data_IF_011500397225
#
_entry.id   IF_011500397225
#
_cell.length_a   1.000
_cell.length_b   1.000
_cell.length_c   1.000
_cell.angle_alpha   90.00
_cell.angle_beta   90.00
_cell.angle_gamma   90.00
#
_symmetry.space_group_name_H-M   'P 1'
#
loop_
_entity.id
_entity.type
_entity.pdbx_description
1 polymer ?
#
# COMPACT_ATOMS: atom_id res chain seq x y z
N UNK A 1 14.31 15.50 17.89
CA UNK A 1 13.25 14.86 16.82
C UNK A 1 12.72 16.46 16.31
N UNK A 2 12.45 16.71 14.97
CA UNK A 2 11.82 17.73 14.17
C UNK A 2 11.00 17.53 14.66
N UNK A 3 10.30 19.29 14.16
CA UNK A 3 8.74 19.88 14.21
C UNK A 3 7.87 18.89 13.42
N UNK A 4 8.74 18.62 12.36
CA UNK A 4 7.53 17.76 11.46
C UNK A 4 7.21 16.73 11.59
N UNK A 5 8.41 15.64 12.31
CA UNK A 5 7.93 14.53 12.62
C UNK A 5 6.90 14.57 14.00
N UNK A 6 7.08 15.48 14.78
CA UNK A 6 6.55 15.66 16.14
C UNK A 6 4.81 15.88 15.52
N UNK A 7 4.07 16.86 14.58
CA UNK A 7 3.25 17.09 13.95
C UNK A 7 2.76 15.90 13.43
N UNK A 8 3.44 15.30 12.16
CA UNK A 8 3.07 13.75 11.88
C UNK A 8 2.33 12.91 12.67
N UNK A 9 3.25 12.79 13.78
CA UNK A 9 2.89 12.03 14.60
C UNK A 9 1.59 12.09 15.42
N UNK A 10 1.49 13.40 15.97
CA UNK A 10 -0.31 14.14 16.34
C UNK A 10 -0.84 14.02 15.56
N UNK A 11 -1.05 13.71 14.40
CA UNK A 11 -2.10 13.75 12.97
C UNK A 11 -2.16 12.24 12.82
N UNK A 12 -0.83 11.57 12.91
CA UNK A 12 -1.34 9.87 12.69
C UNK A 12 -2.24 9.31 14.02
N UNK A 13 -2.01 9.74 15.64
CA UNK A 13 -2.68 9.12 16.26
C UNK A 13 -4.05 9.90 16.38
N UNK A 14 -4.27 11.12 15.74
CA UNK A 14 -5.52 11.54 15.94
C UNK A 14 -6.64 10.96 14.38
N UNK A 15 -6.15 10.82 13.72
CA UNK A 15 -6.71 9.56 12.60
C UNK A 15 -6.87 8.21 13.20
N UNK A 16 -6.10 7.55 13.97
CA UNK A 16 -6.01 6.06 14.66
C UNK A 16 -7.53 6.52 15.87
N UNK A 17 -7.68 7.37 16.41
CA UNK A 17 -9.01 8.20 17.05
C UNK A 17 -10.36 8.12 16.34
N UNK A 18 -9.94 8.68 14.99
CA UNK A 18 -11.52 8.66 14.56
C UNK A 18 -11.64 7.39 13.55
N UNK A 19 -10.94 6.43 13.52
CA UNK A 19 -11.23 5.35 12.98
C UNK A 19 -11.58 4.05 13.63
N UNK A 20 -11.01 4.48 15.01
CA UNK A 20 -11.51 3.83 16.23
C UNK A 20 -12.74 3.15 16.44
N UNK A 21 -13.72 4.24 16.02
CA UNK A 21 -15.18 3.63 16.18
C UNK A 21 -15.64 2.69 14.95
N UNK A 22 -14.90 2.10 13.99
CA UNK A 22 -14.81 1.63 13.39
C UNK A 22 -14.48 0.20 13.06
N UNK A 23 -13.63 -0.41 14.41
CA UNK A 23 -12.48 -1.31 14.45
C UNK A 23 -13.08 -2.68 15.09
N UNK A 24 -14.55 -2.28 16.01
CA UNK A 24 -15.47 -3.33 16.00
C UNK A 24 -16.12 -3.80 14.94
N UNK A 25 -16.65 -2.82 13.99
CA UNK A 25 -17.24 -3.62 12.75
C UNK A 25 -16.42 -4.06 11.90
N UNK A 26 -15.21 -4.02 11.61
CA UNK A 26 -14.50 -4.26 11.16
C UNK A 26 -13.87 -6.15 11.68
N UNK A 27 -13.97 -6.02 13.03
CA UNK A 27 -13.44 -6.99 14.01
C UNK A 27 -14.37 -7.90 13.23
N UNK A 28 -16.05 -7.61 13.61
CA UNK A 28 -17.20 -8.72 12.85
C UNK A 28 -16.93 -9.28 11.31
N UNK A 29 -16.53 -7.85 10.45
CA UNK A 29 -16.40 -8.37 9.23
C UNK A 29 -15.37 -9.71 8.78
N UNK A 30 -14.41 -9.37 9.59
CA UNK A 30 -12.95 -10.10 9.69
C UNK A 30 -13.12 -11.55 10.44
N UNK A 31 -13.91 -11.93 11.36
CA UNK A 31 -14.95 -12.98 11.61
C UNK A 31 -15.62 -13.95 11.02
N UNK A 32 -16.70 -13.38 10.23
CA UNK A 32 -17.44 -13.75 9.63
C UNK A 32 -17.67 -13.61 8.01
N UNK A 33 -16.67 -13.08 7.11
CA UNK A 33 -16.27 -12.50 6.30
C UNK A 33 -14.96 -13.18 5.51
N UNK A 34 -14.23 -12.25 5.80
CA UNK A 34 -12.50 -12.25 5.51
C UNK A 34 -11.22 -12.41 7.13
N UNK A 35 -11.98 -13.83 6.99
CA UNK A 35 -10.75 -14.36 8.25
C UNK A 35 -9.41 -14.34 7.88
N UNK A 36 -8.95 -13.67 6.99
CA UNK A 36 -7.19 -13.58 6.87
C UNK A 36 -7.07 -11.95 7.52
N UNK A 37 -8.14 -11.31 7.66
CA UNK A 37 -8.29 -10.06 8.50
C UNK A 37 -8.85 -10.10 9.60
N UNK A 38 -8.20 -10.69 10.88
CA UNK A 38 -8.75 -10.28 11.89
C UNK A 38 -7.86 -9.81 12.83
N UNK A 39 -8.24 -9.44 13.95
CA UNK A 39 -7.39 -8.96 15.27
C UNK A 39 -7.33 -7.45 14.71
N UNK A 40 -8.39 -6.78 14.81
CA UNK A 40 -8.42 -5.55 14.63
C UNK A 40 -8.67 -4.76 15.92
N UNK A 41 -9.59 -5.34 17.04
CA UNK A 41 -9.88 -5.09 18.61
C UNK A 41 -9.20 -6.09 19.24
N UNK A 42 -9.25 -7.46 19.10
CA UNK A 42 -8.94 -8.76 19.80
C UNK A 42 -7.61 -9.42 19.25
N UNK A 43 -6.86 -9.33 19.95
CA UNK A 43 -5.10 -10.09 19.74
C UNK A 43 -5.35 -11.69 20.02
N UNK A 44 -5.13 -12.63 19.23
CA UNK A 44 -5.46 -13.93 19.23
C UNK A 44 -4.17 -14.41 19.64
N UNK A 45 -4.38 -15.52 20.85
CA UNK A 45 -2.96 -15.65 21.08
C UNK A 45 -2.36 -16.75 20.15
N UNK A 46 -1.57 -17.03 19.85
CA UNK A 46 -0.54 -17.99 18.89
C UNK A 46 -1.03 -19.17 19.28
N UNK A 47 -1.88 -19.98 18.45
CA UNK A 47 -2.29 -21.42 18.67
C UNK A 47 -4.06 -21.64 18.89
N UNK A 48 -4.78 -20.27 19.29
CA UNK A 48 -6.12 -20.27 19.04
C UNK A 48 -6.66 -20.27 18.38
N UNK A 49 -7.96 -21.11 18.01
CA UNK A 49 -8.89 -21.35 17.10
C UNK A 49 -9.41 -20.11 16.69
N UNK A 50 -9.15 -19.32 15.54
CA UNK A 50 -10.08 -18.55 15.48
C UNK A 50 -11.37 -18.59 15.00
N UNK A 51 -11.76 -19.65 14.31
CA UNK A 51 -13.17 -20.03 13.55
C UNK A 51 -13.87 -20.55 14.22
N UNK A 52 -14.27 -20.64 15.84
CA UNK A 52 -15.43 -21.22 16.84
C UNK A 52 -16.11 -20.78 16.34
N UNK A 53 -16.42 -19.54 16.02
CA UNK A 53 -18.25 -19.46 16.07
C UNK A 53 -18.67 -19.08 14.50
N UNK A 54 -17.55 -19.87 13.55
CA UNK A 54 -18.28 -19.51 11.78
C UNK A 54 -19.16 -21.23 11.68
N UNK A 55 -20.17 -20.97 11.90
CA UNK A 55 -21.21 -22.06 11.58
C UNK A 55 -21.27 -21.97 9.95
N UNK A 56 -21.65 -20.95 9.06
CA UNK A 56 -21.75 -20.94 7.60
C UNK A 56 -20.95 -20.26 6.57
N UNK A 57 -19.68 -20.73 5.66
CA UNK A 57 -19.21 -20.29 5.19
C UNK A 57 -19.31 -18.93 4.35
N UNK A 58 -20.63 -19.60 3.67
CA UNK A 58 -21.27 -18.65 2.61
C UNK A 58 -21.09 -17.47 2.24
N UNK A 59 -20.70 -16.59 3.80
CA UNK A 59 -20.45 -14.83 3.43
C UNK A 59 -18.44 -15.25 2.67
N UNK A 60 -18.01 -15.43 3.54
CA UNK A 60 -16.74 -15.59 2.38
C UNK A 60 -16.70 -16.24 1.52
N UNK A 61 -17.21 -17.26 1.22
CA UNK A 61 -17.17 -18.00 -0.07
C UNK A 61 -17.75 -16.89 -0.74
N UNK A 62 -18.85 -16.38 -1.19
CA UNK A 62 -19.24 -15.00 -1.71
C UNK A 62 -18.37 -14.19 -1.71
N UNK A 63 -17.21 -13.34 -0.97
CA UNK A 63 -16.41 -12.41 -0.87
C UNK A 63 -15.18 -12.77 -1.96
N UNK A 64 -15.08 -13.85 -1.70
CA UNK A 64 -14.15 -14.52 -2.78
C UNK A 64 -14.11 -14.60 -4.41
N UNK A 65 -15.74 -15.05 -4.50
CA UNK A 65 -16.04 -15.05 -5.70
C UNK A 65 -16.26 -13.22 -6.08
N UNK A 66 -16.66 -12.96 -4.93
CA UNK A 66 -17.21 -11.51 -5.55
C UNK A 66 -15.46 -10.77 -6.31
N UNK A 67 -14.84 -10.82 -5.14
CA UNK A 67 -13.30 -10.37 -5.71
C UNK A 67 -12.81 -11.00 -6.75
N UNK A 68 -12.81 -12.28 -7.14
CA UNK A 68 -12.51 -12.72 -8.62
C UNK A 68 -13.33 -12.31 -9.61
N UNK A 69 -14.29 -11.90 -9.31
CA UNK A 69 -15.37 -11.80 -10.34
C UNK A 69 -14.93 -10.05 -10.87
N UNK A 70 -14.58 -9.40 -9.71
CA UNK A 70 -14.49 -8.15 -10.08
C UNK A 70 -12.84 -7.92 -10.62
N UNK A 71 -11.83 -8.58 -10.25
CA UNK A 71 -10.11 -8.64 -10.50
C UNK A 71 -10.70 -9.69 -11.96
N UNK A 72 -11.22 -10.06 -12.24
CA UNK A 72 -11.68 -11.28 -13.73
C UNK A 72 -11.99 -9.83 -14.39
N UNK A 73 -12.83 -8.72 -14.12
CA UNK A 73 -14.27 -7.91 -15.04
C UNK A 73 -13.31 -6.58 -15.37
N UNK A 74 -12.56 -6.11 -13.81
CA UNK A 74 -11.67 -5.40 -14.43
C UNK A 74 -9.73 -5.30 -15.09
N UNK A 75 -9.78 -6.51 -14.38
CA UNK A 75 -8.23 -6.97 -14.69
C UNK A 75 -8.11 -7.84 -15.64
N UNK A 76 -8.75 -8.33 -16.88
CA UNK A 76 -9.02 -9.25 -17.63
C UNK A 76 -7.76 -9.73 -18.46
N UNK A 77 -6.74 -10.08 -17.80
CA UNK A 77 -5.71 -10.08 -18.35
C UNK A 77 -5.00 -8.78 -19.21
N UNK A 78 -4.03 -8.37 -18.35
CA UNK A 78 -3.26 -6.75 -17.97
C UNK A 78 -2.57 -6.03 -19.51
N UNK A 79 -2.69 -6.78 -20.42
CA UNK A 79 -2.39 -6.25 -21.54
C UNK A 79 -3.62 -5.30 -22.22
N UNK A 80 -4.90 -5.69 -22.13
CA UNK A 80 -5.81 -5.06 -22.88
C UNK A 80 -7.00 -3.91 -21.74
N UNK A 81 -6.44 -4.14 -20.25
CA UNK A 81 -7.21 -3.29 -19.27
C UNK A 81 -7.04 -1.42 -19.78
N UNK A 82 -6.08 -1.23 -20.18
CA UNK A 82 -5.96 0.20 -19.97
C UNK A 82 -5.35 0.90 -21.41
N UNK A 83 -5.78 1.94 -21.73
CA UNK A 83 -5.18 2.37 -23.00
C UNK A 83 -4.46 3.84 -22.90
N UNK A 84 -3.49 4.50 -23.83
CA UNK A 84 -2.91 5.09 -23.36
C UNK A 84 -3.62 6.37 -24.27
N UNK A 85 -4.00 7.25 -24.32
CA UNK A 85 -4.90 8.01 -25.83
C UNK A 85 -3.62 9.96 -25.53
N UNK A 86 -3.56 9.85 -26.65
CA UNK A 86 -3.27 11.49 -26.97
C UNK A 86 -4.21 12.14 -26.34
N UNK A 87 -3.47 13.52 -25.26
CA UNK A 87 -4.37 14.72 -25.11
C UNK A 87 -4.72 15.29 -25.78
N UNK A 88 -5.72 16.63 -25.57
CA UNK A 88 -6.70 17.40 -26.65
C UNK A 88 -5.41 17.76 -27.33
N UNK A 89 -5.52 18.59 -28.46
CA UNK A 89 -4.15 19.38 -29.47
C UNK A 89 -3.01 18.96 -29.57
N UNK A 90 -3.14 17.78 -30.01
CA UNK A 90 -2.10 17.11 -30.11
C UNK A 90 -2.52 16.74 -31.40
N UNK A 91 -1.93 16.44 -32.76
CA UNK A 91 -2.39 16.03 -34.07
C UNK A 91 -2.45 14.51 -34.21
N UNK A 92 -3.79 14.20 -35.02
CA UNK A 92 -4.02 12.81 -35.24
C UNK A 92 -2.84 12.20 -36.12
N UNK A 93 -1.66 12.36 -35.81
CA UNK A 93 -0.32 11.79 -36.64
C UNK A 93 -0.03 10.40 -36.57
N UNK A 94 0.62 9.54 -37.86
CA UNK A 94 0.95 8.14 -36.92
C UNK A 94 1.83 8.18 -36.15
N UNK A 95 3.04 9.21 -35.93
CA UNK A 95 4.13 9.48 -35.53
C UNK A 95 3.50 9.40 -33.70
N UNK A 96 2.85 10.14 -33.55
CA UNK A 96 2.17 10.57 -32.29
C UNK A 96 1.87 8.99 -31.85
N UNK A 97 0.68 8.30 -32.69
CA UNK A 97 -0.26 6.92 -32.47
C UNK A 97 1.18 6.49 -32.17
N UNK A 98 2.20 6.00 -32.76
CA UNK A 98 2.91 5.00 -32.72
C UNK A 98 3.89 5.51 -31.32
N UNK A 99 4.12 6.64 -30.76
CA UNK A 99 4.93 7.00 -29.10
C UNK A 99 3.92 6.96 -28.20
N UNK A 100 2.58 6.71 -28.76
CA UNK A 100 1.66 6.32 -27.35
C UNK A 100 1.38 4.89 -27.12
N UNK A 101 1.02 4.06 -28.34
CA UNK A 101 1.00 2.46 -28.48
C UNK A 101 2.55 1.88 -27.60
N UNK A 102 3.28 3.36 -27.84
CA UNK A 102 5.17 2.31 -27.60
C UNK A 102 5.22 2.19 -25.99
N UNK A 103 4.30 3.40 -25.12
CA UNK A 103 4.29 4.14 -23.92
C UNK A 103 3.27 2.86 -23.65
N UNK A 104 2.26 2.60 -24.15
CA UNK A 104 1.29 1.78 -23.28
C UNK A 104 1.77 0.27 -23.58
N UNK A 105 2.48 -0.23 -24.33
CA UNK A 105 3.60 -1.32 -24.08
C UNK A 105 4.20 -1.44 -23.06
N UNK A 106 5.20 -0.36 -22.73
CA UNK A 106 6.00 -0.23 -21.85
C UNK A 106 5.62 -0.36 -20.16
N UNK A 107 4.41 0.21 -20.18
CA UNK A 107 3.43 0.20 -19.06
C UNK A 107 3.28 -1.23 -19.42
N UNK A 108 2.41 -1.80 -19.93
CA UNK A 108 1.78 -3.19 -19.63
C UNK A 108 3.15 -4.03 -19.24
N UNK A 109 4.21 -3.91 -19.99
CA UNK A 109 5.42 -4.62 -19.63
C UNK A 109 5.57 -5.36 -18.13
N UNK A 110 5.68 -3.43 -17.53
CA UNK A 110 6.20 -3.40 -16.13
C UNK A 110 5.09 -3.26 -15.36
N UNK A 111 4.02 -3.44 -15.54
CA UNK A 111 2.63 -3.89 -14.51
C UNK A 111 2.43 -5.28 -14.40
N UNK A 112 2.26 -5.89 -15.84
CA UNK A 112 2.12 -7.49 -15.84
C UNK A 112 3.60 -8.36 -15.76
N UNK A 113 4.84 -7.69 -15.23
CA UNK A 113 5.51 -8.37 -15.25
C UNK A 113 5.56 -9.09 -13.45
N UNK A 114 5.95 -10.21 -13.26
CA UNK A 114 5.91 -11.32 -11.82
C UNK A 114 6.27 -10.49 -11.16
N UNK A 115 7.11 -9.96 -11.29
CA UNK A 115 8.44 -8.98 -10.29
C UNK A 115 7.66 -8.04 -9.61
N UNK A 116 6.97 -7.51 -10.33
CA UNK A 116 5.86 -5.94 -9.93
C UNK A 116 5.31 -6.81 -8.45
N UNK A 117 4.47 -7.72 -9.00
CA UNK A 117 3.62 -8.48 -7.79
C UNK A 117 2.04 -7.71 -8.12
N UNK A 118 1.55 -7.05 -9.30
CA UNK A 118 0.59 -6.63 -9.57
C UNK A 118 -0.54 -7.45 -8.94
N UNK A 119 -0.60 -8.28 -9.37
CA UNK A 119 -1.58 -8.61 -9.24
C UNK A 119 -2.15 -9.72 -8.05
N UNK A 120 -0.95 -10.21 -7.27
CA UNK A 120 -1.61 -10.49 -5.58
C UNK A 120 -2.07 -9.45 -5.13
N UNK A 121 -1.37 -8.04 -4.96
CA UNK A 121 -1.69 -6.88 -4.48
C UNK A 121 -3.01 -6.98 -4.61
N UNK A 122 -3.51 -6.60 -6.45
CA UNK A 122 -4.61 -6.22 -6.50
C UNK A 122 -5.72 -7.64 -5.85
N UNK A 123 -5.68 -8.48 -6.24
CA UNK A 123 -6.38 -9.50 -5.46
C UNK A 123 -6.68 -9.45 -4.03
N UNK A 124 -5.53 -9.24 -3.23
CA UNK A 124 -5.65 -8.27 -2.02
C UNK A 124 -6.10 -7.47 -1.48
N UNK A 125 -6.40 -6.51 -2.63
CA UNK A 125 -7.00 -5.68 -2.64
C UNK A 125 -8.12 -5.89 -2.96
N UNK A 126 -8.39 -6.18 -3.64
CA UNK A 126 -9.78 -6.59 -3.64
C UNK A 126 -10.86 -7.22 -2.79
N UNK A 127 -10.43 -8.39 -1.94
CA UNK A 127 -10.64 -9.03 -1.07
C UNK A 127 -11.27 -8.04 0.12
N UNK A 128 -10.31 -7.03 0.46
CA UNK A 128 -10.32 -6.41 1.32
C UNK A 128 -11.61 -5.20 0.99
N UNK A 129 -11.65 -4.74 -0.28
CA UNK A 129 -12.20 -3.79 -0.92
C UNK A 129 -13.74 -4.50 -0.83
N UNK A 130 -14.12 -5.66 -1.18
CA UNK A 130 -15.55 -6.44 -1.01
C UNK A 130 -15.70 -6.33 0.41
N UNK A 131 -15.27 -6.87 1.14
CA UNK A 131 -15.45 -7.04 2.92
C UNK A 131 -15.12 -5.39 3.76
N UNK A 132 -14.84 -5.17 3.37
CA UNK A 132 -14.25 -3.78 4.56
C UNK A 132 -14.84 -1.89 3.59
N UNK A 133 -14.94 -2.73 2.50
CA UNK A 133 -15.29 -0.82 1.25
C UNK A 133 -13.70 -0.19 1.85
N UNK A 134 -12.38 -0.56 1.78
CA UNK A 134 -11.42 0.44 2.03
C UNK A 134 -9.92 -0.78 1.82
N UNK A 135 -9.35 -0.32 1.21
CA UNK A 135 -8.11 -0.99 0.96
C UNK A 135 -7.39 -0.12 -0.09
N UNK A 136 -5.57 -0.45 -0.07
CA UNK A 136 -4.87 0.18 -0.82
C UNK A 136 -4.26 -0.68 -1.50
N UNK A 137 -3.25 0.10 -2.45
CA UNK A 137 -1.87 -0.36 -3.06
C UNK A 137 -0.97 0.88 -3.14
N UNK A 138 0.63 0.00 -2.71
CA UNK A 138 1.51 0.89 -2.69
C UNK A 138 2.26 0.61 -3.33
N UNK A 139 2.69 1.82 -4.32
CA UNK A 139 3.93 1.70 -5.49
C UNK A 139 5.34 1.82 -4.88
N UNK A 140 6.12 0.95 -4.97
CA UNK A 140 7.50 1.34 -4.20
C UNK A 140 8.58 1.17 -5.56
N UNK A 141 9.81 1.79 -5.30
CA UNK A 141 10.50 1.34 -6.32
C UNK A 141 11.17 -0.42 -5.66
N UNK A 142 11.59 -0.72 -6.79
CA UNK A 142 12.47 -2.10 -6.82
C UNK A 142 13.69 -2.03 -6.45
N UNK A 143 14.41 -2.01 -5.14
CA UNK A 143 16.13 -1.74 -5.07
C UNK A 143 16.85 -3.41 -5.24
N UNK A 144 16.06 -4.47 -4.70
CA UNK A 144 16.49 -5.85 -5.14
C UNK A 144 16.31 -5.41 -6.44
N UNK A 145 17.63 -5.37 -7.41
CA UNK A 145 17.96 -6.17 -9.01
C UNK A 145 18.71 -5.71 -9.52
N UNK A 146 19.92 -6.30 -10.27
CA UNK A 146 20.62 -5.54 -11.19
C UNK A 146 20.24 -5.28 -12.47
N UNK A 147 18.26 -5.72 -12.23
CA UNK A 147 17.51 -5.31 -13.46
C UNK A 147 16.83 -3.89 -12.69
N UNK A 148 17.25 -2.90 -12.44
CA UNK A 148 16.93 -1.92 -13.38
C UNK A 148 16.39 -1.38 -14.18
N UNK A 149 16.59 -2.38 -15.37
CA UNK A 149 16.56 -2.39 -17.13
C UNK A 149 14.95 -3.08 -16.86
N UNK A 150 14.43 -3.89 -16.17
CA UNK A 150 13.70 -4.83 -16.29
C UNK A 150 11.99 -4.41 -15.61
N UNK A 151 12.01 -4.38 -14.50
CA UNK A 151 10.76 -4.32 -13.48
C UNK A 151 11.19 -2.95 -12.71
N UNK A 152 11.45 -2.06 -12.40
CA UNK A 152 11.65 -0.86 -11.58
C UNK A 152 10.80 -0.46 -9.86
N UNK A 153 9.86 -1.01 -10.23
CA UNK A 153 8.16 -0.99 -9.27
C UNK A 153 7.64 -2.32 -8.82
N UNK A 154 7.64 -2.42 -7.52
CA UNK A 154 6.80 -3.19 -7.04
C UNK A 154 5.14 -2.71 -6.25
N UNK A 155 4.27 -3.35 -6.31
CA UNK A 155 3.22 -3.24 -6.10
C UNK A 155 3.20 -3.76 -4.71
N UNK A 156 2.54 -3.61 -3.33
CA UNK A 156 2.37 -3.99 -2.54
C UNK A 156 1.07 -3.27 -1.58
N UNK A 157 0.04 -4.37 -1.46
CA UNK A 157 -1.22 -4.57 -0.84
C UNK A 157 -1.20 -3.83 0.47
N UNK A 158 -1.91 -2.84 0.55
CA UNK A 158 -1.80 -2.10 2.25
C UNK A 158 -3.11 -2.35 2.92
N UNK A 159 -2.98 -2.78 4.53
CA UNK A 159 -4.10 -3.64 5.30
C UNK A 159 -4.74 -2.21 5.58
N UNK A 160 -6.36 -2.74 5.79
CA UNK A 160 -7.01 -1.65 6.24
C UNK A 160 -6.77 -1.45 7.68
N UNK A 161 -6.05 -2.61 8.49
CA UNK A 161 -5.43 -2.33 9.95
C UNK A 161 -4.54 -1.20 10.15
N UNK A 162 -3.47 -1.40 9.03
CA UNK A 162 -2.29 -0.30 9.26
C UNK A 162 -2.27 1.16 8.93
N UNK A 163 -3.95 1.07 7.72
CA UNK A 163 -3.58 1.59 6.99
C UNK A 163 -4.78 3.22 7.70
N UNK A 164 -4.27 4.23 7.30
CA UNK A 164 -4.98 5.43 8.13
C UNK A 164 -5.16 6.81 7.11
N UNK A 165 -6.27 7.25 6.42
CA UNK A 165 -6.58 7.72 6.04
C UNK A 165 -7.41 9.29 6.09
N UNK A 166 -7.28 10.52 5.27
CA UNK A 166 -7.96 11.46 5.67
C UNK A 166 -8.17 12.04 3.94
N UNK A 167 -9.45 12.93 3.84
CA UNK A 167 -9.93 13.57 3.12
C UNK A 167 -9.57 15.33 2.94
N UNK A 168 -9.68 15.90 1.90
CA UNK A 168 -10.03 17.38 1.97
C UNK A 168 -11.11 17.53 1.68
N UNK A 169 -11.23 18.63 1.62
CA UNK A 169 -12.99 19.79 1.82
C UNK A 169 -13.77 18.91 0.56
N UNK A 170 -13.17 18.20 -0.40
CA UNK A 170 -14.18 17.95 -1.48
C UNK A 170 -14.20 16.33 -1.16
N UNK A 171 -13.81 15.47 -0.36
CA UNK A 171 -14.06 14.16 -0.23
C UNK A 171 -13.08 13.64 -0.96
N UNK A 172 -11.96 13.70 -1.47
CA UNK A 172 -10.98 13.78 -2.18
C UNK A 172 -9.66 13.07 -0.78
N UNK A 173 -9.36 12.01 -0.93
CA UNK A 173 -8.32 11.68 0.20
C UNK A 173 -7.00 12.08 -0.60
N UNK A 174 -6.48 12.97 0.79
CA UNK A 174 -4.94 13.73 0.31
C UNK A 174 -3.80 13.10 1.17
N UNK A 175 -4.14 12.36 2.53
CA UNK A 175 -3.39 11.71 3.24
C UNK A 175 -3.48 10.38 3.66
N UNK A 176 -2.31 10.08 3.42
CA UNK A 176 -2.62 8.61 3.93
C UNK A 176 -1.38 8.08 4.88
N UNK A 177 -1.92 7.74 5.87
CA UNK A 177 -0.56 7.01 7.05
C UNK A 177 -0.58 5.44 6.83
N UNK A 178 0.73 4.86 6.79
CA UNK A 178 0.43 3.04 6.69
C UNK A 178 1.83 2.82 8.09
N UNK A 179 1.26 2.32 8.60
CA UNK A 179 2.72 1.28 9.68
C UNK A 179 2.86 -0.23 8.65
N UNK A 180 4.00 -0.18 8.56
CA UNK A 180 4.94 -1.38 8.91
C UNK A 180 5.47 -2.14 9.58
N UNK A 181 5.67 -3.34 9.73
CA UNK A 181 6.92 -3.84 10.87
C UNK A 181 7.99 -4.51 9.73
N UNK A 182 9.08 -4.23 10.16
CA UNK A 182 10.22 -4.50 9.62
C UNK A 182 11.23 -5.05 10.77
N UNK A 183 12.32 -6.09 10.35
CA UNK A 183 13.09 -6.39 11.23
C UNK A 183 13.92 -5.17 11.70
N UNK A 184 14.77 -5.23 12.18
CA UNK A 184 15.93 -3.86 12.21
C UNK A 184 17.15 -4.46 11.16
N UNK A 185 17.34 -5.49 10.99
CA UNK A 185 18.58 -6.03 9.85
C UNK A 185 17.42 -5.34 8.95
N UNK A 186 16.43 -5.66 8.26
CA UNK A 186 15.75 -4.73 7.07
C UNK A 186 15.85 -2.89 7.11
N UNK A 187 15.74 -2.75 8.15
CA UNK A 187 15.66 -1.30 8.40
C UNK A 187 17.25 -0.65 8.01
N UNK A 188 17.92 -1.51 8.28
CA UNK A 188 19.56 -1.31 8.21
C UNK A 188 19.81 -1.02 7.00
N UNK A 189 19.38 -1.77 6.31
CA UNK A 189 19.60 -2.17 4.65
C UNK A 189 18.88 -1.01 3.97
N UNK A 190 17.84 -0.61 4.64
CA UNK A 190 17.01 0.24 3.62
C UNK A 190 17.58 1.82 3.93
N UNK A 191 17.68 2.46 5.14
CA UNK A 191 17.91 3.61 5.87
C UNK A 191 18.96 4.09 6.22
N UNK A 192 20.31 2.34 6.30
CA UNK A 192 21.34 2.66 6.93
C UNK A 192 21.43 2.66 8.54
N UNK A 193 22.13 2.20 9.06
CA UNK A 193 22.68 2.38 10.14
C UNK A 193 22.22 3.59 10.98
N UNK A 194 23.24 4.33 11.05
CA UNK A 194 23.14 5.81 11.32
C UNK A 194 21.97 6.33 11.54
N UNK A 195 20.80 5.93 10.51
CA UNK A 195 19.53 6.90 10.84
C UNK A 195 18.54 6.02 11.62
N UNK A 196 18.62 4.71 12.26
CA UNK A 196 17.89 3.89 13.20
C UNK A 196 18.36 4.82 14.53
N UNK A 197 17.32 4.38 15.77
CA UNK A 197 17.18 4.46 16.62
C UNK A 197 18.24 4.42 17.46
N UNK A 198 18.93 4.92 18.71
CA UNK A 198 19.95 3.99 19.51
C UNK A 198 19.39 2.97 20.03
N UNK A 199 18.27 2.71 20.43
CA UNK A 199 17.78 1.44 20.90
C UNK A 199 17.78 0.34 19.43
N UNK A 200 17.31 0.50 18.58
CA UNK A 200 17.33 -0.29 17.28
C UNK A 200 18.96 -0.79 17.27
N UNK A 201 19.92 0.32 17.20
CA UNK A 201 21.36 -0.35 17.00
C UNK A 201 21.85 -0.86 18.35
N UNK A 202 21.32 -0.69 19.12
CA UNK A 202 21.91 -1.24 20.01
C UNK A 202 21.19 -2.52 20.15
N UNK A 203 20.23 -3.21 19.75
CA UNK A 203 19.92 -4.15 19.54
C UNK A 203 20.42 -5.25 18.16
N UNK A 204 20.42 -4.41 16.83
CA UNK A 204 21.04 -4.69 16.31
C UNK A 204 22.83 -5.43 16.17
N UNK A 205 23.65 -4.42 17.31
CA UNK A 205 24.98 -4.76 17.61
C UNK A 205 25.00 -6.12 18.81
N UNK A 206 24.24 -6.37 19.38
CA UNK A 206 23.10 -7.71 19.83
C UNK A 206 23.16 -8.94 19.50
N UNK A 207 23.34 -8.62 17.91
CA UNK A 207 23.21 -9.73 17.05
C UNK A 207 21.26 -10.55 17.08
N UNK A 208 20.47 -9.29 17.69
CA UNK A 208 18.92 -9.38 17.46
C UNK A 208 18.16 -8.95 16.37
N UNK A 209 18.88 -8.21 15.41
CA UNK A 209 18.70 -7.65 14.59
C UNK A 209 17.56 -8.12 13.78
N UNK A 210 17.71 -10.12 13.44
CA UNK A 210 16.94 -10.61 12.26
C UNK A 210 15.59 -11.14 13.18
N UNK A 211 15.54 -10.98 14.73
CA UNK A 211 14.30 -11.21 15.09
C UNK A 211 12.83 -10.38 15.38
N UNK A 212 13.93 -9.09 15.74
CA UNK A 212 13.52 -8.06 16.62
C UNK A 212 13.11 -6.92 15.54
N UNK A 213 11.32 -6.43 15.68
CA UNK A 213 10.77 -5.76 14.23
C UNK A 213 10.71 -4.15 15.32
N UNK A 214 10.79 -3.40 14.41
CA UNK A 214 10.22 -1.97 14.74
C UNK A 214 9.35 -1.58 13.70
N UNK A 215 8.59 -0.81 14.30
CA UNK A 215 7.49 0.05 13.26
C UNK A 215 7.91 1.15 12.52
N UNK A 216 7.44 1.47 11.40
CA UNK A 216 8.08 2.68 10.34
C UNK A 216 6.49 2.92 9.59
N UNK A 217 6.51 4.49 9.55
CA UNK A 217 5.67 5.15 9.23
C UNK A 217 5.38 6.00 8.22
N UNK A 218 4.77 5.24 7.21
CA UNK A 218 4.84 5.79 5.76
C UNK A 218 4.03 6.80 6.09
N UNK A 219 4.66 8.24 5.60
CA UNK A 219 3.20 9.48 5.24
C UNK A 219 3.09 9.84 4.25
N UNK A 220 2.17 9.91 3.29
CA UNK A 220 1.68 10.43 2.52
C UNK A 220 1.22 12.01 2.88
N UNK A 221 1.86 12.51 2.64
CA UNK A 221 0.63 14.05 2.83
C UNK A 221 1.12 15.17 1.36
N UNK A 222 -0.25 15.89 1.45
CA UNK A 222 0.11 17.69 0.22
C UNK A 222 0.89 18.12 1.00
N UNK A 223 2.02 18.38 -0.19
CA UNK A 223 3.03 19.67 0.53
C UNK A 223 2.33 20.90 0.45
N UNK A 224 1.87 21.60 1.73
CA UNK A 224 1.36 22.90 1.71
C UNK A 224 2.53 23.99 1.44
N UNK A 225 3.62 23.90 1.86
CA UNK A 225 4.56 24.85 1.46
C UNK A 225 5.01 24.60 0.42
N UNK A 226 4.89 24.26 -0.65
CA UNK A 226 4.90 24.10 -2.66
C UNK A 226 5.52 25.78 -2.88
N UNK A 227 6.41 25.82 -3.27
CA UNK A 227 6.70 27.16 -3.59
C UNK A 227 7.37 26.30 -5.30
N UNK A 228 5.86 26.67 -6.08
CA UNK A 228 6.42 26.75 -7.53
C UNK A 228 7.39 27.53 -8.39
N UNK A 229 8.00 28.06 -7.92
CA UNK A 229 9.07 28.51 -8.55
C UNK A 229 10.30 28.01 -8.54
N UNK A 230 10.61 27.24 -7.59
CA UNK A 230 11.85 26.43 -7.13
C UNK A 230 12.47 25.14 -8.21
N UNK A 231 13.42 24.83 -9.06
CA UNK A 231 13.67 23.83 -9.60
C UNK A 231 14.24 23.12 -8.52
N UNK A 232 14.67 21.79 -8.33
CA UNK A 232 16.07 20.98 -8.21
C UNK A 232 15.47 19.80 -7.58
N UNK A 233 16.21 18.66 -7.35
CA UNK A 233 16.25 17.27 -6.84
C UNK A 233 15.25 17.33 -5.74
N UNK A 234 15.32 18.05 -4.83
CA UNK A 234 14.47 18.26 -3.39
C UNK A 234 13.05 18.83 -4.13
N UNK A 235 12.74 19.34 -5.08
CA UNK A 235 11.43 20.06 -5.51
C UNK A 235 10.83 19.22 -6.59
N UNK A 236 11.27 17.79 -7.54
CA UNK A 236 10.18 17.10 -7.76
C UNK A 236 9.07 16.92 -6.96
N UNK A 237 8.27 16.19 -7.68
CA UNK A 237 6.87 14.95 -7.37
C UNK A 237 7.61 14.01 -7.07
N UNK A 238 7.88 13.65 -5.73
CA UNK A 238 7.48 12.30 -5.09
C UNK A 238 6.21 12.05 -4.35
#
# INVERSE_FOLDING_TARGET
MSAKVKAIKAKHEALGTKKSVWLEYFQLIGEYINQRRLEFTEISVAGSFINRELFDNTAGRNNNIMASALVGSLWAGGANTIKVIAPFGIEDNDDNKAYYEFMLKTIINVMDSPKAGLSSAYNEYMLDQTAFGTSGIGVFENEELETKKNTPIRFTAWDIKTMRIAENRWGIIDTIYNESEITISEAVDEFGYEKLSAKSRRLFDANKGEIEKIKILHALEPRRERSPTKFGNKNMPT
#
